data_IF_944005482651
#
_entry.id   IF_944005482651
#
_cell.length_a   1.000
_cell.length_b   1.000
_cell.length_c   1.000
_cell.angle_alpha   90.00
_cell.angle_beta   90.00
_cell.angle_gamma   90.00
#
_symmetry.space_group_name_H-M   'P 1'
#
loop_
_entity.id
_entity.type
_entity.pdbx_description
1 polymer ?
#
# COMPACT_ATOMS: atom_id res chain seq x y z
N UNK A 1 11.67 -25.81 26.28
CA UNK A 1 11.34 -26.53 26.31
C UNK A 1 12.36 -28.23 26.53
N UNK A 2 13.83 -27.86 26.02
CA UNK A 2 15.04 -28.65 25.38
C UNK A 2 15.51 -28.73 26.82
N UNK A 3 15.55 -27.75 27.83
CA UNK A 3 16.23 -28.55 29.20
C UNK A 3 15.16 -29.63 29.43
N UNK A 4 13.95 -30.31 29.81
CA UNK A 4 13.29 -30.89 30.31
C UNK A 4 13.51 -32.39 29.54
N UNK A 5 14.03 -32.22 28.18
CA UNK A 5 14.11 -33.36 27.40
C UNK A 5 15.92 -33.58 27.70
N UNK A 6 16.84 -33.28 27.69
CA UNK A 6 18.00 -33.08 28.39
C UNK A 6 17.91 -34.20 29.62
N UNK A 7 17.59 -34.17 30.24
CA UNK A 7 17.64 -34.77 31.79
C UNK A 7 16.84 -36.55 31.81
N UNK A 8 16.50 -36.86 30.49
CA UNK A 8 15.81 -37.82 30.02
C UNK A 8 16.31 -38.76 29.39
N UNK A 9 17.45 -38.26 28.34
CA UNK A 9 17.74 -39.51 27.33
C UNK A 9 19.37 -39.55 28.11
N UNK A 10 20.00 -41.04 27.35
CA UNK A 10 21.17 -41.71 27.85
C UNK A 10 22.25 -40.99 27.09
N UNK A 11 23.47 -41.70 27.91
CA UNK A 11 24.46 -41.07 27.62
C UNK A 11 25.35 -41.03 25.94
N UNK A 12 24.55 -42.19 25.51
CA UNK A 12 24.72 -43.03 23.96
C UNK A 12 23.86 -41.87 23.51
N UNK A 13 22.74 -41.72 24.05
CA UNK A 13 21.73 -40.90 22.99
C UNK A 13 22.13 -39.82 22.81
N UNK A 14 22.35 -39.01 24.09
CA UNK A 14 23.69 -37.51 24.33
C UNK A 14 24.74 -37.12 23.16
N UNK A 15 25.40 -37.97 22.85
CA UNK A 15 26.25 -38.03 21.73
C UNK A 15 25.94 -38.39 20.50
N UNK A 16 24.80 -39.23 19.71
CA UNK A 16 23.98 -38.76 18.59
C UNK A 16 23.33 -37.63 18.24
N UNK A 17 22.90 -37.11 19.26
CA UNK A 17 22.35 -35.86 19.11
C UNK A 17 23.17 -34.79 19.69
N UNK A 18 24.22 -33.91 18.95
CA UNK A 18 24.86 -32.59 19.27
C UNK A 18 24.22 -31.83 20.07
N UNK A 19 23.56 -31.93 21.11
CA UNK A 19 22.86 -30.93 21.83
C UNK A 19 23.71 -29.66 22.21
N UNK A 20 24.92 -29.79 22.10
CA UNK A 20 25.62 -27.93 22.53
C UNK A 20 25.86 -27.65 21.04
N UNK A 21 26.16 -28.29 20.26
CA UNK A 21 25.81 -27.55 18.83
C UNK A 21 24.89 -27.40 17.93
N UNK A 22 23.79 -27.92 18.47
CA UNK A 22 22.29 -27.63 18.08
C UNK A 22 21.88 -26.30 18.84
N UNK A 23 21.79 -26.25 19.63
CA UNK A 23 21.85 -25.28 20.84
C UNK A 23 22.42 -24.03 20.73
N UNK A 24 23.73 -23.88 20.08
CA UNK A 24 24.50 -22.91 19.88
C UNK A 24 23.47 -22.39 18.52
N UNK A 25 23.60 -23.57 17.68
CA UNK A 25 23.12 -23.28 16.07
C UNK A 25 21.59 -22.63 16.24
N UNK A 26 20.77 -22.82 17.35
CA UNK A 26 19.66 -22.43 17.73
C UNK A 26 19.71 -21.13 18.19
N UNK A 27 20.60 -20.41 19.58
CA UNK A 27 21.12 -19.53 19.79
C UNK A 27 21.48 -18.55 18.76
N UNK A 28 22.38 -18.55 17.83
CA UNK A 28 22.96 -17.81 16.33
C UNK A 28 21.44 -17.47 15.38
N UNK A 29 20.82 -18.82 15.18
CA UNK A 29 20.65 -18.34 14.17
C UNK A 29 18.90 -17.25 14.92
N UNK A 30 18.62 -17.76 16.25
CA UNK A 30 17.68 -16.42 16.96
C UNK A 30 18.49 -15.24 16.53
N UNK A 31 19.53 -15.25 17.43
CA UNK A 31 20.80 -13.86 17.40
C UNK A 31 20.60 -13.37 15.89
N UNK A 32 20.69 -14.12 14.85
CA UNK A 32 20.74 -13.32 13.33
C UNK A 32 19.45 -13.25 13.11
N UNK A 33 18.04 -13.69 13.44
CA UNK A 33 16.71 -13.82 13.39
C UNK A 33 16.13 -12.46 13.96
N UNK A 34 16.63 -12.26 15.45
CA UNK A 34 16.65 -10.59 15.96
C UNK A 34 17.43 -9.90 15.64
N UNK A 35 18.40 -10.15 15.39
CA UNK A 35 19.32 -8.39 14.90
C UNK A 35 19.12 -7.92 12.78
N UNK A 36 18.05 -9.52 12.19
CA UNK A 36 17.52 -8.94 11.17
C UNK A 36 16.14 -7.95 11.59
N UNK A 37 15.69 -8.15 12.44
CA UNK A 37 14.09 -7.56 12.86
C UNK A 37 14.79 -5.73 13.46
N UNK A 38 15.75 -6.14 13.85
CA UNK A 38 16.28 -4.89 14.50
C UNK A 38 17.19 -4.00 13.26
N UNK A 39 17.84 -4.52 12.29
CA UNK A 39 18.35 -3.96 11.37
C UNK A 39 17.06 -3.35 10.21
N UNK A 40 15.76 -4.14 10.44
CA UNK A 40 14.83 -3.47 9.60
C UNK A 40 14.00 -2.30 10.34
N UNK A 41 14.31 -2.23 11.87
CA UNK A 41 13.58 -0.72 12.31
C UNK A 41 14.97 0.42 11.65
N UNK A 42 16.34 0.07 11.62
CA UNK A 42 17.17 1.35 11.03
C UNK A 42 16.76 1.17 9.64
N UNK A 43 16.47 0.36 8.68
CA UNK A 43 16.34 0.64 7.45
C UNK A 43 14.86 1.58 7.47
N UNK A 44 13.75 1.14 8.25
CA UNK A 44 12.67 2.08 7.88
C UNK A 44 13.20 3.75 8.55
N UNK A 45 14.04 4.17 9.64
CA UNK A 45 14.60 5.03 9.62
C UNK A 45 15.50 5.29 8.92
N UNK A 46 15.74 5.19 8.16
CA UNK A 46 16.96 5.65 6.81
C UNK A 46 16.09 6.16 5.64
N UNK A 47 14.74 5.31 5.30
CA UNK A 47 13.66 5.83 4.52
C UNK A 47 13.10 6.99 4.89
N UNK A 48 12.64 7.01 6.12
CA UNK A 48 12.01 8.36 6.88
C UNK A 48 13.12 9.89 6.70
N UNK A 49 14.24 9.15 6.95
CA UNK A 49 15.11 10.56 7.03
C UNK A 49 15.54 11.26 5.26
N UNK A 50 15.46 9.70 4.41
CA UNK A 50 15.41 9.94 2.96
C UNK A 50 14.56 10.85 2.57
N UNK A 51 13.36 10.35 2.78
CA UNK A 51 11.84 11.06 2.50
C UNK A 51 11.63 12.88 2.99
N UNK A 52 12.87 13.21 4.38
CA UNK A 52 13.11 14.51 4.41
C UNK A 52 14.36 15.03 3.87
N UNK A 53 15.30 14.34 3.60
CA UNK A 53 16.01 14.44 2.50
C UNK A 53 17.71 14.89 3.21
N UNK A 54 17.73 14.31 4.89
CA UNK A 54 18.31 13.89 5.96
C UNK A 54 19.39 12.87 5.51
N UNK A 55 20.51 12.51 5.71
CA UNK A 55 21.31 11.64 5.22
C UNK A 55 21.82 11.04 6.99
N UNK A 56 21.54 10.22 7.46
CA UNK A 56 21.70 9.88 8.64
C UNK A 56 22.64 7.93 8.55
N UNK A 57 23.36 7.94 10.06
CA UNK A 57 24.36 6.99 9.79
C UNK A 57 23.80 6.18 10.92
N UNK A 58 23.44 4.72 10.68
CA UNK A 58 22.42 3.66 11.32
C UNK A 58 23.75 2.67 12.00
N UNK A 59 23.20 2.30 13.49
CA UNK A 59 24.48 1.00 13.81
C UNK A 59 23.29 0.01 14.78
N UNK A 60 23.84 -1.13 14.56
CA UNK A 60 23.12 -1.86 15.42
C UNK A 60 24.01 -2.29 16.19
N UNK A 61 23.60 -2.40 17.55
CA UNK A 61 24.12 -2.32 18.67
C UNK A 61 23.60 -3.69 19.58
N UNK A 62 24.26 -4.54 19.89
CA UNK A 62 23.93 -6.15 21.05
C UNK A 62 24.35 -5.39 22.48
N UNK A 63 22.97 -5.87 22.82
CA UNK A 63 23.33 -6.01 24.37
C UNK A 63 22.09 -5.16 25.10
N UNK A 64 22.31 -4.70 26.65
CA UNK A 64 21.33 -4.06 27.42
C UNK A 64 21.63 -2.66 26.69
N UNK A 65 20.26 -2.24 26.28
CA UNK A 65 20.14 -1.26 25.18
C UNK A 65 20.68 0.54 26.09
N UNK A 66 20.38 0.45 27.01
CA UNK A 66 20.56 1.77 27.99
C UNK A 66 22.41 1.55 28.24
N UNK A 67 23.19 0.33 28.39
CA UNK A 67 24.46 0.43 28.42
C UNK A 67 24.99 0.63 27.31
N UNK A 68 24.73 -0.04 26.20
CA UNK A 68 25.19 -0.07 24.86
C UNK A 68 25.30 1.79 24.38
N UNK A 69 23.96 2.14 24.64
CA UNK A 69 23.65 3.52 23.56
C UNK A 69 25.00 4.55 24.80
N UNK A 70 24.86 4.38 26.09
CA UNK A 70 25.85 5.05 27.42
C UNK A 70 27.19 4.78 26.88
N UNK A 71 27.57 3.43 26.32
CA UNK A 71 29.12 3.77 25.60
C UNK A 71 29.16 4.29 24.42
N UNK A 72 28.10 3.99 23.01
CA UNK A 72 28.18 4.56 22.12
C UNK A 72 27.92 6.17 22.23
N UNK A 73 27.23 6.97 22.75
CA UNK A 73 27.20 8.49 23.33
C UNK A 73 28.89 8.51 23.55
N UNK A 74 29.31 7.64 24.65
CA UNK A 74 30.86 8.22 25.30
C UNK A 74 31.70 8.04 23.91
N UNK A 75 31.37 7.30 23.06
CA UNK A 75 32.69 7.40 21.97
C UNK A 75 32.59 8.05 20.80
N UNK A 76 31.14 8.55 20.96
CA UNK A 76 31.10 9.54 19.47
C UNK A 76 30.76 11.21 19.78
N UNK A 77 30.86 11.22 21.53
CA UNK A 77 30.66 12.08 21.93
C UNK A 77 29.68 13.23 21.18
N UNK A 78 28.25 13.23 21.32
CA UNK A 78 27.10 13.90 20.60
C UNK A 78 26.76 15.15 21.48
N UNK A 79 26.32 16.27 21.06
CA UNK A 79 26.11 17.25 21.43
C UNK A 79 25.21 17.05 21.89
N UNK A 80 23.98 16.36 21.51
CA UNK A 80 22.41 15.86 21.89
C UNK A 80 22.47 14.47 21.64
N UNK A 81 21.62 14.01 22.58
CA UNK A 81 21.06 12.53 22.33
C UNK A 81 19.60 13.03 22.78
N UNK A 82 18.59 12.40 21.06
CA UNK A 82 17.25 12.14 21.23
C UNK A 82 17.08 10.81 21.26
N UNK A 83 16.09 10.97 22.30
CA UNK A 83 14.97 9.40 22.42
C UNK A 83 13.56 9.52 22.83
N UNK A 84 12.55 9.04 22.87
CA UNK A 84 11.77 8.49 23.32
C UNK A 84 11.59 8.79 24.80
N UNK A 85 10.16 8.61 25.55
CA UNK A 85 9.95 9.00 26.98
C UNK A 85 9.80 7.89 27.52
N UNK A 86 9.14 7.22 26.50
CA UNK A 86 8.98 5.78 26.58
C UNK A 86 8.54 4.78 25.73
N UNK A 87 9.28 3.60 25.40
CA UNK A 87 8.86 2.47 24.41
C UNK A 87 7.47 2.06 24.28
N UNK A 88 7.91 0.88 23.10
CA UNK A 88 6.79 0.25 22.44
C UNK A 88 5.87 -0.75 23.46
N UNK A 89 6.67 -0.74 24.80
CA UNK A 89 5.97 -1.92 25.85
C UNK A 89 5.85 -1.29 26.81
N UNK A 90 5.47 -0.22 26.96
CA UNK A 90 5.44 0.95 28.42
C UNK A 90 3.70 0.44 28.58
N UNK A 91 3.43 0.43 30.03
CA UNK A 91 2.57 0.38 30.49
C UNK A 91 2.00 1.80 30.73
N UNK A 92 0.37 1.96 30.73
CA UNK A 92 -0.47 3.34 30.83
C UNK A 92 0.02 3.97 31.73
N UNK A 93 0.36 3.51 33.09
CA UNK A 93 0.97 4.36 34.21
C UNK A 93 2.14 4.73 34.04
N UNK A 94 3.23 4.30 33.67
CA UNK A 94 4.73 4.63 33.52
C UNK A 94 4.82 6.26 32.95
N UNK A 95 5.40 7.09 33.75
CA UNK A 95 6.02 8.18 33.06
C UNK A 95 7.26 7.97 32.59
N UNK A 96 8.25 7.42 33.22
CA UNK A 96 9.24 7.38 32.40
C UNK A 96 9.91 5.69 32.03
N UNK A 97 10.32 5.46 31.16
CA UNK A 97 10.79 4.33 30.70
C UNK A 97 12.21 3.87 31.13
N UNK A 98 12.35 2.92 31.87
CA UNK A 98 13.92 2.53 32.14
C UNK A 98 15.24 2.66 31.52
N UNK A 99 14.76 2.31 30.20
CA UNK A 99 15.97 3.02 29.44
C UNK A 99 16.16 4.26 29.36
N UNK A 100 15.23 5.03 29.22
CA UNK A 100 15.34 6.60 29.12
C UNK A 100 15.70 7.41 30.10
N UNK A 101 15.14 6.93 31.39
CA UNK A 101 15.50 7.25 32.86
C UNK A 101 17.44 6.76 32.96
N UNK A 102 17.34 6.04 32.64
CA UNK A 102 19.23 5.63 32.41
C UNK A 102 20.06 6.54 32.06
N UNK A 103 19.32 6.43 30.31
CA UNK A 103 20.48 7.49 29.92
C UNK A 103 20.13 8.95 30.04
N UNK A 104 19.55 9.45 30.13
CA UNK A 104 19.23 10.74 30.75
C UNK A 104 19.86 11.08 32.29
N UNK A 105 19.87 10.07 33.26
CA UNK A 105 21.10 10.12 34.38
C UNK A 105 22.17 10.16 34.17
N UNK A 106 23.08 9.43 32.91
CA UNK A 106 24.35 9.14 32.74
C UNK A 106 24.88 9.14 32.04
N UNK A 107 24.32 9.54 31.10
CA UNK A 107 25.03 10.76 29.52
C UNK A 107 25.76 11.90 29.74
N UNK A 108 26.84 12.29 29.22
CA UNK A 108 27.29 13.10 29.40
C UNK A 108 26.90 14.10 27.89
N UNK A 109 25.84 13.98 27.83
CA UNK A 109 25.50 15.49 26.78
C UNK A 109 23.99 15.64 27.13
N UNK A 110 23.57 16.83 26.16
CA UNK A 110 22.26 17.22 26.45
C UNK A 110 21.42 15.97 25.97
N UNK A 111 20.28 16.06 26.80
CA UNK A 111 18.98 15.09 26.08
C UNK A 111 18.18 15.77 25.65
N UNK A 112 17.00 14.83 25.01
CA UNK A 112 15.97 15.56 24.46
C UNK A 112 14.94 14.46 24.29
N UNK A 113 13.87 14.31 25.44
CA UNK A 113 12.91 13.32 25.86
C UNK A 113 11.85 13.75 24.78
N UNK A 114 11.58 12.58 23.92
CA UNK A 114 9.84 13.26 23.34
C UNK A 114 8.86 12.79 23.57
N UNK A 115 8.05 12.86 23.26
CA UNK A 115 6.05 12.38 23.84
C UNK A 115 5.92 11.85 22.60
N UNK A 116 6.23 12.59 21.27
CA UNK A 116 5.90 12.18 20.54
C UNK A 116 5.52 11.02 19.67
N UNK A 117 4.52 10.61 19.39
CA UNK A 117 4.35 9.34 18.68
C UNK A 117 4.27 9.38 17.46
N UNK A 118 5.26 8.44 16.81
CA UNK A 118 5.34 8.57 15.46
C UNK A 118 4.65 7.18 14.82
N UNK A 119 3.84 6.80 13.67
CA UNK A 119 4.05 5.39 13.11
C UNK A 119 4.83 5.59 11.95
N UNK A 120 5.68 4.91 11.74
CA UNK A 120 5.83 5.05 10.41
C UNK A 120 5.01 3.86 9.34
N UNK A 121 4.25 4.56 8.04
CA UNK A 121 3.56 3.54 7.55
C UNK A 121 3.77 2.15 7.07
N UNK A 122 2.97 1.60 7.49
CA UNK A 122 3.27 0.11 7.41
C UNK A 122 3.45 -1.37 6.76
N UNK A 123 3.52 -0.61 5.51
CA UNK A 123 4.26 -1.01 4.14
C UNK A 123 5.94 -1.07 4.49
N UNK A 124 6.54 0.10 5.04
CA UNK A 124 7.88 0.38 5.12
C UNK A 124 8.06 -0.77 5.75
N UNK A 125 7.17 -0.71 7.21
CA UNK A 125 7.74 -1.63 8.46
C UNK A 125 7.66 -3.41 8.19
N UNK A 126 6.84 -3.50 7.52
CA UNK A 126 6.30 -4.97 6.91
C UNK A 126 7.51 -5.41 5.86
N UNK A 127 8.00 -4.61 5.17
CA UNK A 127 8.74 -4.86 3.84
C UNK A 127 10.52 -5.15 4.78
N UNK A 128 10.40 -3.90 6.07
CA UNK A 128 12.42 -4.56 6.30
C UNK A 128 12.48 -5.23 7.51
N UNK A 129 11.03 -5.75 7.88
CA UNK A 129 11.11 -6.78 9.33
C UNK A 129 10.24 -8.00 9.17
N UNK A 130 9.93 -8.58 7.85
CA UNK A 130 8.94 -9.79 7.43
C UNK A 130 10.28 -10.21 6.93
N UNK A 131 10.62 -11.64 6.77
CA UNK A 131 11.30 -12.72 6.32
C UNK A 131 10.63 -13.69 5.12
N UNK A 132 11.03 -13.79 3.84
CA UNK A 132 9.97 -14.41 2.56
C UNK A 132 11.17 -15.19 3.05
N UNK A 133 10.39 -16.47 2.66
CA UNK A 133 11.02 -18.01 2.18
C UNK A 133 11.21 -18.35 0.48
N UNK A 134 12.39 -18.43 -0.06
CA UNK A 134 12.24 -18.74 -1.11
C UNK A 134 11.27 -19.36 -1.99
N UNK A 135 10.24 -20.21 -1.66
CA UNK A 135 9.16 -20.59 -1.60
C UNK A 135 7.88 -19.19 -2.41
N UNK A 136 8.03 -18.73 -1.43
CA UNK A 136 6.84 -17.33 -1.46
C UNK A 136 7.37 -16.35 -2.29
N UNK A 137 9.21 -16.04 -2.30
CA UNK A 137 9.24 -15.39 -3.22
C UNK A 137 9.32 -15.85 -5.18
N UNK A 138 9.70 -17.05 -5.21
CA UNK A 138 8.64 -17.26 -6.26
C UNK A 138 7.82 -17.34 -7.04
N UNK A 139 6.98 -17.55 -5.92
CA UNK A 139 5.30 -17.62 -6.28
C UNK A 139 4.91 -15.79 -6.29
N UNK A 140 5.65 -15.03 -5.52
CA UNK A 140 5.17 -13.37 -6.14
C UNK A 140 5.66 -13.58 -7.28
N UNK A 141 7.11 -13.86 -7.90
CA UNK A 141 7.11 -13.82 -9.43
C UNK A 141 5.88 -13.80 -10.03
N UNK A 142 5.44 -14.96 -10.06
CA UNK A 142 4.40 -15.74 -10.66
C UNK A 142 3.07 -14.00 -10.89
N UNK A 143 2.90 -13.44 -9.47
CA UNK A 143 1.97 -12.24 -10.08
C UNK A 143 2.74 -11.23 -11.21
N UNK A 144 1.66 -10.71 -11.89
CA UNK A 144 2.06 -9.99 -13.07
C UNK A 144 2.82 -8.88 -12.22
N UNK A 145 3.93 -7.74 -13.02
CA UNK A 145 4.51 -6.92 -12.67
C UNK A 145 3.98 -5.92 -12.60
N UNK A 146 3.28 -5.85 -12.90
CA UNK A 146 2.18 -4.25 -12.76
C UNK A 146 1.64 -4.53 -11.47
N UNK A 147 0.59 -5.65 -10.92
CA UNK A 147 0.04 -5.88 -9.82
C UNK A 147 0.99 -6.66 -8.59
N UNK A 148 2.21 -6.70 -8.64
CA UNK A 148 3.33 -7.56 -7.90
C UNK A 148 3.14 -6.97 -7.05
N UNK A 149 3.54 -5.03 -6.85
CA UNK A 149 3.69 -4.23 -5.50
C UNK A 149 2.99 -4.31 -4.88
N UNK A 150 1.71 -4.05 -5.38
CA UNK A 150 0.32 -4.35 -4.83
C UNK A 150 -0.07 -5.81 -3.78
N UNK A 151 0.43 -6.66 -4.50
CA UNK A 151 0.06 -8.22 -4.02
C UNK A 151 1.07 -8.37 -2.85
N UNK A 152 2.69 -8.28 -3.05
CA UNK A 152 3.17 -7.89 -1.71
C UNK A 152 3.15 -7.18 -1.02
N UNK A 153 2.48 -5.82 -0.70
CA UNK A 153 1.77 -5.19 0.23
C UNK A 153 0.70 -5.67 0.60
N UNK A 154 0.03 -6.28 0.25
CA UNK A 154 -1.24 -7.02 0.81
C UNK A 154 -0.72 -8.25 1.53
N UNK A 155 -0.15 -8.97 1.51
CA UNK A 155 0.41 -9.70 1.52
C UNK A 155 1.48 -10.02 3.49
N UNK A 156 2.08 -8.72 2.84
CA UNK A 156 2.72 -8.00 4.14
C UNK A 156 1.92 -7.36 5.04
N UNK A 157 0.81 -6.91 4.81
CA UNK A 157 -0.51 -6.40 5.65
C UNK A 157 -1.13 -7.94 6.20
N UNK A 158 -1.34 -8.41 5.63
CA UNK A 158 -2.12 -10.05 6.03
C UNK A 158 -1.68 -10.65 7.22
N UNK A 159 -0.03 -10.53 7.04
CA UNK A 159 1.03 -11.33 7.05
C UNK A 159 1.16 -10.69 8.83
N UNK A 160 0.94 -9.55 8.93
CA UNK A 160 1.07 -8.41 10.50
C UNK A 160 -0.43 -8.76 10.65
N UNK A 161 -1.36 -8.18 10.53
CA UNK A 161 -2.68 -8.57 10.86
C UNK A 161 -2.98 -10.00 11.50
N UNK A 162 -2.39 -11.18 10.67
CA UNK A 162 -1.95 -12.51 11.61
C UNK A 162 -0.74 -12.97 12.66
N UNK A 163 -0.26 -11.43 12.89
CA UNK A 163 1.09 -11.98 13.61
C UNK A 163 2.28 -12.64 13.06
N UNK A 164 2.27 -13.10 11.75
CA UNK A 164 3.32 -13.57 10.75
C UNK A 164 4.79 -12.64 10.80
N UNK A 165 5.47 -13.34 11.13
CA UNK A 165 7.46 -12.45 11.38
C UNK A 165 7.87 -13.32 10.03
N UNK A 166 7.05 -14.57 9.22
CA UNK A 166 8.01 -15.07 8.11
C UNK A 166 6.39 -15.32 7.20
N UNK A 167 6.83 -14.85 5.77
CA UNK A 167 5.89 -14.99 4.87
C UNK A 167 6.15 -16.28 4.42
N UNK A 168 5.18 -17.30 4.33
CA UNK A 168 5.68 -18.40 3.25
C UNK A 168 4.59 -18.56 2.13
N UNK A 169 4.80 -19.78 1.85
CA UNK A 169 4.00 -19.95 0.36
C UNK A 169 2.74 -20.29 0.99
N UNK A 170 2.39 -20.60 1.70
CA UNK A 170 1.05 -21.04 2.01
C UNK A 170 0.49 -19.48 2.35
N UNK A 171 1.14 -18.45 3.27
CA UNK A 171 0.79 -17.23 3.43
C UNK A 171 0.23 -16.12 1.96
N UNK A 172 1.38 -16.68 1.15
CA UNK A 172 1.00 -15.81 0.18
C UNK A 172 -0.20 -16.25 -0.76
N UNK A 173 -0.20 -17.47 -0.70
CA UNK A 173 -1.64 -17.89 -1.51
C UNK A 173 -3.04 -17.62 -0.53
N UNK A 174 -2.75 -17.72 0.66
CA UNK A 174 -3.85 -17.44 1.53
C UNK A 174 -4.29 -15.98 1.42
N UNK A 175 -3.52 -15.08 1.24
CA UNK A 175 -3.42 -13.11 1.34
C UNK A 175 -3.99 -12.91 -0.16
N UNK A 176 -3.44 -14.12 -1.42
CA UNK A 176 -3.42 -13.44 -2.53
C UNK A 176 -4.87 -14.17 -3.11
N UNK A 177 -5.52 -14.77 -2.05
CA UNK A 177 -6.84 -14.98 -2.76
C UNK A 177 -7.90 -14.84 -1.80
N UNK A 178 -7.82 -13.86 -1.10
CA UNK A 178 -8.54 -12.56 -0.34
C UNK A 178 -8.19 -11.37 -1.03
N UNK A 179 -7.22 -11.18 -1.59
CA UNK A 179 -7.38 -10.00 -2.41
C UNK A 179 -7.43 -9.97 -3.74
N UNK A 180 -7.73 -11.56 -4.23
CA UNK A 180 -7.90 -11.50 -5.77
C UNK A 180 -8.91 -12.35 -5.64
N UNK A 181 -10.19 -11.91 -5.76
CA UNK A 181 -11.87 -12.68 -6.42
C UNK A 181 -11.67 -13.11 -7.88
N UNK A 182 -10.62 -13.57 -8.17
CA UNK A 182 -10.99 -14.42 -9.71
C UNK A 182 -10.57 -15.51 -9.57
N UNK A 183 -11.75 -16.04 -9.19
CA UNK A 183 -11.28 -17.61 -9.34
C UNK A 183 -11.14 -18.14 -10.51
N UNK A 184 -9.90 -18.67 -11.00
CA UNK A 184 -9.57 -19.55 -11.66
C UNK A 184 -10.17 -21.02 -11.25
N UNK A 185 -11.35 -21.39 -12.03
CA UNK A 185 -12.04 -22.94 -11.95
C UNK A 185 -11.39 -24.15 -11.30
N UNK A 186 -11.99 -24.30 -10.65
CA UNK A 186 -11.43 -25.68 -9.99
C UNK A 186 -11.06 -26.74 -10.80
N UNK A 187 -9.67 -27.27 -10.93
CA UNK A 187 -9.03 -28.25 -11.07
C UNK A 187 -8.95 -29.41 -9.95
N UNK A 188 -9.82 -30.05 -9.81
CA UNK A 188 -9.63 -31.46 -9.00
C UNK A 188 -9.27 -32.41 -9.87
N UNK A 189 -8.31 -32.98 -9.38
CA UNK A 189 -7.66 -34.55 -9.50
C UNK A 189 -6.78 -34.78 -10.42
N UNK A 190 -5.49 -34.31 -10.57
CA UNK A 190 -4.78 -35.18 -11.28
C UNK A 190 -3.88 -36.35 -10.51
N UNK A 191 -4.73 -37.70 -11.46
CA UNK A 191 -3.64 -38.98 -11.70
C UNK A 191 -4.79 -39.54 -12.66
N UNK A 192 -3.44 -39.64 -13.97
CA UNK A 192 -3.49 -41.01 -15.08
C UNK A 192 -4.61 -40.48 -15.87
N UNK A 193 -4.29 -39.94 -17.73
CA UNK A 193 -3.25 -41.65 -17.82
C UNK A 193 -2.92 -40.89 -19.69
N UNK A 194 -1.86 -41.64 -20.04
CA UNK A 194 -1.30 -41.02 -21.01
C UNK A 194 -2.05 -41.73 -22.25
N UNK A 195 -2.08 -41.00 -24.13
CA UNK A 195 -1.68 -41.17 -24.79
C UNK A 195 -2.68 -41.05 -25.91
N UNK A 196 -1.93 -40.55 -27.00
CA UNK A 196 -2.24 -40.82 -28.22
C UNK A 196 -3.79 -40.41 -28.95
N UNK A 197 -4.03 -38.53 -29.48
CA UNK A 197 -3.41 -38.30 -30.49
C UNK A 197 -3.36 -37.17 -31.20
N UNK A 198 -1.60 -36.82 -31.81
CA UNK A 198 -1.97 -35.34 -32.47
C UNK A 198 -2.36 -35.72 -34.13
N UNK A 199 -3.22 -34.56 -34.34
CA UNK A 199 -2.65 -33.63 -35.54
C UNK A 199 -3.35 -32.23 -35.38
N UNK A 200 -2.40 -31.37 -35.72
CA UNK A 200 -2.57 -29.98 -36.61
C UNK A 200 -2.58 -29.44 -35.10
N UNK A 201 -1.73 -28.54 -34.26
CA UNK A 201 -1.41 -27.34 -33.37
C UNK A 201 -1.57 -26.24 -34.61
N UNK A 202 -3.09 -25.65 -34.63
CA UNK A 202 -3.03 -24.15 -35.28
C UNK A 202 -3.97 -23.64 -34.25
N UNK A 203 -3.33 -22.75 -33.61
CA UNK A 203 -4.46 -21.48 -32.84
C UNK A 203 -3.72 -21.78 -31.08
N UNK A 204 -3.21 -21.16 -30.85
CA UNK A 204 -3.05 -20.21 -29.50
C UNK A 204 -2.31 -19.16 -29.43
N UNK A 205 -2.83 -17.80 -29.46
CA UNK A 205 -2.30 -16.48 -28.68
C UNK A 205 -0.98 -16.18 -29.40
N UNK A 206 -1.56 -15.78 -30.61
CA UNK A 206 -0.02 -14.50 -31.38
C UNK A 206 0.15 -13.16 -30.53
N UNK A 207 0.53 -13.30 -29.29
CA UNK A 207 0.57 -11.54 -28.98
C UNK A 207 0.57 -10.42 -29.93
N UNK A 208 -0.20 -9.70 -30.13
CA UNK A 208 -0.31 -8.56 -31.39
C UNK A 208 1.25 -7.57 -30.44
N UNK A 209 2.36 -7.87 -31.24
CA UNK A 209 3.43 -6.52 -30.92
C UNK A 209 3.44 -6.00 -32.16
N UNK A 210 2.85 -4.43 -32.04
CA UNK A 210 3.08 -3.46 -33.43
C UNK A 210 4.34 -3.38 -33.33
N UNK A 211 5.36 -3.25 -34.69
CA UNK A 211 6.53 -3.35 -35.14
C UNK A 211 6.64 -1.63 -34.48
N UNK A 212 8.03 -0.91 -34.53
CA UNK A 212 8.38 -0.08 -34.45
C UNK A 212 8.42 1.03 -36.43
N UNK A 213 8.07 2.11 -36.35
CA UNK A 213 8.19 2.88 -37.68
C UNK A 213 9.66 3.53 -37.40
N UNK A 214 10.44 3.86 -38.15
CA UNK A 214 11.55 4.36 -38.31
C UNK A 214 11.88 5.73 -37.97
N UNK A 215 10.63 6.50 -38.13
CA UNK A 215 10.29 7.72 -37.33
C UNK A 215 9.62 8.12 -36.20
N UNK A 216 8.83 6.77 -35.70
CA UNK A 216 8.34 6.90 -34.41
C UNK A 216 9.97 6.26 -33.08
N UNK A 217 10.84 5.85 -33.86
CA UNK A 217 12.02 5.21 -32.61
C UNK A 217 13.02 6.17 -32.95
N UNK A 218 12.81 7.29 -33.71
CA UNK A 218 13.67 8.05 -33.74
C UNK A 218 12.94 9.65 -32.55
N UNK A 219 11.74 9.33 -32.78
CA UNK A 219 11.24 10.30 -31.78
C UNK A 219 11.50 9.66 -30.11
N UNK A 220 11.16 8.50 -29.83
CA UNK A 220 11.61 7.68 -28.69
C UNK A 220 13.12 7.64 -28.24
N UNK A 221 14.08 7.42 -28.96
CA UNK A 221 15.84 7.76 -28.97
C UNK A 221 16.04 9.67 -28.61
N UNK A 222 15.44 10.12 -29.38
CA UNK A 222 15.57 11.94 -28.66
C UNK A 222 15.15 12.38 -27.08
N UNK A 223 14.33 11.21 -26.14
CA UNK A 223 14.48 11.20 -25.07
C UNK A 223 15.88 10.66 -23.92
N UNK A 224 16.12 11.97 -23.54
CA UNK A 224 17.61 11.20 -22.76
C UNK A 224 17.35 10.42 -21.58
N UNK A 225 16.32 10.62 -20.88
CA UNK A 225 15.65 9.78 -19.74
C UNK A 225 15.46 8.50 -19.98
N UNK A 226 16.10 7.64 -19.26
CA UNK A 226 15.98 6.07 -19.90
C UNK A 226 14.44 5.31 -19.43
N UNK A 227 14.16 6.34 -18.05
CA UNK A 227 12.85 5.37 -17.63
C UNK A 227 11.62 6.32 -18.39
N UNK A 228 11.58 7.24 -19.07
CA UNK A 228 11.13 7.93 -19.38
C UNK A 228 10.43 7.56 -20.74
N UNK A 229 11.99 7.11 -21.44
CA UNK A 229 11.83 6.21 -22.57
C UNK A 229 11.08 4.87 -22.67
N UNK A 230 10.86 4.28 -21.79
CA UNK A 230 10.76 3.40 -21.31
C UNK A 230 9.25 2.99 -20.99
N UNK A 231 8.60 3.84 -20.19
CA UNK A 231 7.36 4.54 -19.89
C UNK A 231 6.67 4.67 -21.38
N UNK A 232 7.33 5.80 -22.16
CA UNK A 232 6.44 6.29 -23.42
C UNK A 232 6.43 5.11 -24.54
N UNK A 233 7.44 4.47 -24.40
CA UNK A 233 7.28 3.25 -25.38
C UNK A 233 6.56 2.16 -25.19
N UNK A 234 6.09 1.68 -23.93
CA UNK A 234 5.12 0.82 -23.16
C UNK A 234 3.40 1.65 -23.73
N UNK A 235 3.62 2.49 -23.38
CA UNK A 235 2.39 4.16 -23.45
C UNK A 235 1.61 3.74 -25.53
N UNK A 236 2.83 4.02 -26.07
CA UNK A 236 3.15 4.22 -27.43
C UNK A 236 2.82 2.38 -28.20
N UNK A 237 2.68 1.53 -28.16
CA UNK A 237 2.83 0.13 -28.51
C UNK A 237 1.09 -0.10 -27.85
N UNK A 238 0.92 0.48 -26.50
CA UNK A 238 -0.47 0.13 -26.29
C UNK A 238 -1.42 0.93 -26.82
N UNK A 239 -1.33 2.09 -27.18
CA UNK A 239 -1.98 2.68 -27.98
C UNK A 239 -2.51 2.36 -29.32
N UNK A 240 -0.91 2.00 -30.30
CA UNK A 240 -1.46 1.16 -31.12
C UNK A 240 -2.11 0.02 -31.19
N UNK A 241 -2.18 -0.94 -30.15
CA UNK A 241 -2.80 -1.97 -30.10
C UNK A 241 -4.50 -1.83 -30.14
N UNK A 242 -4.80 -0.23 -29.26
CA UNK A 242 -5.76 -0.12 -29.26
C UNK A 242 -6.31 0.44 -30.55
N UNK A 243 -5.66 1.22 -31.39
CA UNK A 243 -6.34 1.79 -32.74
C UNK A 243 -5.69 0.76 -33.84
N UNK A 244 -5.63 -0.41 -33.51
CA UNK A 244 -5.47 -1.63 -34.48
C UNK A 244 -4.29 -1.68 -35.29
N UNK A 245 -3.16 -0.95 -34.64
CA UNK A 245 -2.19 -0.33 -35.94
C UNK A 245 -1.56 -1.19 -36.25
N UNK A 246 -0.97 -1.99 -37.06
CA UNK A 246 0.96 -2.71 -36.94
C UNK A 246 1.38 -2.40 -36.78
N UNK A 247 1.60 -0.99 -36.63
CA UNK A 247 3.01 -0.25 -36.65
C UNK A 247 2.65 0.75 -35.59
N UNK A 248 3.61 0.97 -34.87
CA UNK A 248 3.87 2.32 -34.46
C UNK A 248 4.00 3.89 -34.75
N UNK A 249 3.27 3.86 -35.43
CA UNK A 249 3.11 5.57 -36.19
C UNK A 249 3.59 7.11 -35.16
N UNK A 250 4.41 7.62 -35.37
CA UNK A 250 4.71 8.96 -34.56
C UNK A 250 3.54 9.36 -34.12
N UNK A 251 2.35 9.59 -34.64
CA UNK A 251 0.78 10.26 -34.13
C UNK A 251 0.40 9.61 -32.85
N UNK A 252 1.08 8.29 -32.62
CA UNK A 252 0.98 8.01 -31.33
C UNK A 252 1.83 7.88 -30.37
N UNK A 253 2.63 8.61 -30.70
CA UNK A 253 4.07 9.37 -29.68
C UNK A 253 3.61 11.12 -29.81
N UNK A 254 3.38 11.21 -30.45
CA UNK A 254 3.29 12.86 -30.66
C UNK A 254 2.08 13.20 -29.54
N UNK A 255 0.46 12.82 -29.64
CA UNK A 255 -0.44 12.85 -28.70
C UNK A 255 0.21 12.74 -27.16
N UNK A 256 1.33 11.59 -27.20
CA UNK A 256 1.61 11.96 -25.71
C UNK A 256 2.78 13.06 -25.04
N UNK A 257 3.36 13.59 -26.21
CA UNK A 257 4.27 14.18 -25.65
C UNK A 257 3.76 16.12 -25.66
N UNK A 258 2.28 15.92 -26.73
CA UNK A 258 1.73 17.34 -27.07
C UNK A 258 0.73 17.74 -25.95
N UNK A 259 1.34 17.55 -24.36
CA UNK A 259 0.67 17.71 -22.82
C UNK A 259 2.05 18.98 -22.51
N UNK A 260 2.84 19.23 -23.33
CA UNK A 260 3.79 20.17 -23.22
C UNK A 260 3.87 21.35 -24.04
N UNK A 261 3.13 21.95 -24.91
CA UNK A 261 3.19 22.53 -26.13
C UNK A 261 1.63 23.58 -26.17
N UNK A 262 1.33 23.73 -25.37
CA UNK A 262 0.51 25.50 -24.87
C UNK A 262 0.58 26.32 -23.92
N UNK A 263 1.82 26.51 -23.79
CA UNK A 263 1.84 28.01 -22.80
C UNK A 263 2.96 28.56 -23.30
N UNK A 264 2.57 28.81 -24.41
CA UNK A 264 3.52 30.40 -24.89
C UNK A 264 2.36 31.58 -25.62
N UNK A 265 1.70 32.18 -25.00
CA UNK A 265 1.83 33.93 -24.86
C UNK A 265 0.72 34.39 -26.53
N UNK A 266 -0.39 34.55 -25.72
CA UNK A 266 -0.91 35.69 -25.97
C UNK A 266 -2.04 36.41 -25.01
N UNK A 267 -2.31 37.61 -24.16
CA UNK A 267 -2.74 38.25 -23.19
C UNK A 267 -4.07 38.39 -22.97
N UNK A 268 -5.02 38.02 -21.89
CA UNK A 268 -6.41 38.65 -21.85
C UNK A 268 -6.58 38.55 -20.73
N UNK A 269 -6.65 39.66 -19.83
CA UNK A 269 -7.16 39.59 -18.02
C UNK A 269 -7.57 38.87 -17.52
N UNK A 270 -7.18 38.18 -16.73
CA UNK A 270 -8.13 37.46 -15.22
C UNK A 270 -7.28 38.02 -13.86
N UNK A 271 -8.19 38.34 -12.70
CA UNK A 271 -7.90 39.88 -11.64
C UNK A 271 -7.30 38.20 -10.52
N UNK A 272 -6.59 38.05 -10.26
CA UNK A 272 -6.22 37.25 -8.99
C UNK A 272 -4.73 36.20 -9.43
N UNK A 273 -3.65 37.17 -8.39
CA UNK A 273 -2.31 36.27 -9.18
C UNK A 273 -1.90 35.19 -7.93
N UNK A 274 -1.34 33.79 -8.30
CA UNK A 274 -0.90 33.01 -7.47
C UNK A 274 0.80 33.12 -8.08
N UNK A 275 1.65 33.48 -7.19
CA UNK A 275 2.94 32.88 -7.04
C UNK A 275 3.07 31.38 -6.86
N UNK A 276 3.93 30.72 -6.87
CA UNK A 276 4.54 29.64 -6.54
C UNK A 276 3.70 28.91 -5.25
N UNK A 277 2.67 28.04 -5.33
CA UNK A 277 2.56 27.32 -4.45
C UNK A 277 2.85 25.89 -4.22
N UNK A 278 4.16 25.74 -3.20
CA UNK A 278 4.79 24.75 -2.60
C UNK A 278 4.03 23.58 -2.91
N UNK A 279 4.64 22.40 -3.20
CA UNK A 279 3.92 20.81 -3.16
C UNK A 279 3.06 20.22 -1.25
N UNK A 280 2.26 21.50 -1.16
CA UNK A 280 1.44 20.52 0.43
C UNK A 280 1.57 19.52 0.35
N UNK A 281 2.58 18.81 1.37
CA UNK A 281 2.23 17.27 2.26
C UNK A 281 0.99 17.37 3.23
N UNK A 282 -0.37 16.29 1.96
CA UNK A 282 -1.45 16.47 2.60
C UNK A 282 -1.31 15.14 3.94
N UNK A 283 -0.82 15.92 5.40
CA UNK A 283 -0.86 15.18 6.65
C UNK A 283 -2.56 14.89 6.69
N UNK A 284 -3.10 13.61 7.17
CA UNK A 284 -4.16 13.53 7.58
C UNK A 284 -4.50 14.39 8.48
N UNK A 285 -5.65 14.71 8.81
CA UNK A 285 -6.53 15.83 10.07
C UNK A 285 -6.58 14.79 11.23
N UNK A 286 -5.89 15.06 12.31
CA UNK A 286 -6.85 14.27 13.41
C UNK A 286 -7.98 13.97 13.47
N UNK A 287 -8.80 12.77 13.85
CA UNK A 287 -10.26 12.79 14.15
C UNK A 287 -10.41 12.36 15.46
N UNK A 288 -11.62 13.02 15.97
CA UNK A 288 -12.58 12.46 17.22
C UNK A 288 -12.96 11.13 17.02
N UNK A 289 -12.97 10.71 18.80
CA UNK A 289 -13.45 9.15 18.66
C UNK A 289 -14.74 9.07 18.12
N UNK A 290 -15.88 10.26 18.36
CA UNK A 290 -16.86 10.31 17.85
C UNK A 290 -16.82 9.92 16.76
N UNK A 291 -16.46 11.12 15.85
CA UNK A 291 -16.37 11.35 14.27
C UNK A 291 -15.78 9.89 13.65
N UNK A 292 -14.45 9.16 14.21
CA UNK A 292 -14.35 8.28 13.88
C UNK A 292 -15.22 6.64 13.95
N UNK A 293 -16.16 6.80 15.14
CA UNK A 293 -17.22 5.92 15.30
C UNK A 293 -18.34 6.07 14.25
N UNK A 294 -18.22 6.76 13.69
CA UNK A 294 -19.51 7.35 12.84
C UNK A 294 -19.02 6.95 11.50
N UNK A 295 -17.68 7.42 11.42
CA UNK A 295 -16.85 6.93 10.28
C UNK A 295 -17.20 4.76 10.18
N UNK A 296 -16.75 4.51 11.15
CA UNK A 296 -16.94 2.63 11.07
C UNK A 296 -18.33 2.52 10.28
N UNK A 297 -19.23 3.18 10.69
CA UNK A 297 -20.45 2.32 9.96
C UNK A 297 -20.94 2.59 8.63
N UNK A 298 -19.41 3.11 7.61
CA UNK A 298 -19.04 3.30 6.17
C UNK A 298 -18.90 2.04 6.12
N UNK A 299 -19.16 0.77 5.01
CA UNK A 299 -18.86 -0.14 4.90
C UNK A 299 -16.94 -0.34 4.65
N UNK A 300 -16.45 -1.12 5.06
CA UNK A 300 -14.65 -1.01 4.95
C UNK A 300 -14.59 -0.79 3.21
N UNK A 301 -13.17 -0.40 4.04
CA UNK A 301 -12.62 -0.51 2.39
C UNK A 301 -12.63 0.73 1.66
N UNK A 302 -12.66 0.60 0.30
CA UNK A 302 -12.96 1.80 -0.52
C UNK A 302 -13.57 3.22 -0.06
N UNK A 303 -15.16 2.75 0.12
CA UNK A 303 -15.98 3.34 0.58
C UNK A 303 -16.04 5.10 1.65
N UNK A 304 -15.06 3.49 2.73
CA UNK A 304 -14.87 4.35 4.20
C UNK A 304 -13.53 5.49 3.45
N UNK A 305 -12.54 4.62 3.22
CA UNK A 305 -11.08 5.96 2.70
C UNK A 305 -11.69 6.72 1.85
N UNK A 306 -12.41 6.84 1.21
CA UNK A 306 -13.23 8.02 0.14
C UNK A 306 -14.03 9.00 1.35
N UNK A 307 -14.62 8.19 1.95
CA UNK A 307 -15.77 9.28 2.94
C UNK A 307 -14.46 9.96 4.10
N UNK A 308 -13.44 9.53 4.52
CA UNK A 308 -12.55 9.96 5.09
C UNK A 308 -11.96 11.09 4.14
N UNK A 309 -11.48 10.47 3.01
CA UNK A 309 -10.68 11.64 2.40
C UNK A 309 -11.68 12.85 2.12
N UNK A 310 -12.66 12.89 1.67
CA UNK A 310 -13.67 14.05 1.74
C UNK A 310 -14.30 14.73 2.66
N UNK A 311 -14.27 14.07 4.11
CA UNK A 311 -14.45 15.01 5.15
C UNK A 311 -13.21 15.50 5.66
N UNK A 312 -12.12 14.67 5.28
CA UNK A 312 -11.18 15.91 5.75
C UNK A 312 -11.16 16.92 4.86
N UNK A 313 -11.13 16.70 3.85
CA UNK A 313 -11.24 17.71 2.84
C UNK A 313 -12.11 18.97 3.43
N UNK A 314 -13.18 18.77 3.43
CA UNK A 314 -13.92 19.91 4.10
C UNK A 314 -13.98 20.39 5.66
N UNK A 315 -13.29 19.75 6.27
CA UNK A 315 -12.68 20.15 7.09
C UNK A 315 -11.57 21.01 7.37
N UNK A 316 -10.85 20.77 6.23
CA UNK A 316 -9.75 21.58 5.66
C UNK A 316 -10.17 23.16 5.09
N UNK A 317 -11.16 22.88 4.05
CA UNK A 317 -12.00 24.32 3.53
C UNK A 317 -12.19 24.93 4.63
N UNK A 318 -12.80 24.46 5.52
CA UNK A 318 -13.59 25.09 6.75
C UNK A 318 -12.99 25.46 7.81
N UNK A 319 -11.57 25.22 7.26
CA UNK A 319 -10.41 26.11 7.97
C UNK A 319 -10.23 25.09 9.59
N UNK A 320 -10.82 23.95 9.94
CA UNK A 320 -10.80 23.06 10.87
C UNK A 320 -9.48 22.11 10.97
N UNK A 321 -8.79 22.10 11.97
CA UNK A 321 -7.35 21.79 12.34
C UNK A 321 -7.85 20.23 13.35
N UNK A 322 -8.79 20.03 12.97
CA UNK A 322 -9.63 18.61 13.28
C UNK A 322 -10.99 17.85 12.88
N UNK A 323 -10.82 17.01 12.30
CA UNK A 323 -12.55 16.14 12.41
C UNK A 323 -13.28 16.06 13.66
N UNK A 324 -14.21 16.79 13.64
CA UNK A 324 -14.99 16.45 14.89
C UNK A 324 -16.31 15.54 14.31
N UNK A 325 -17.54 15.02 15.36
CA UNK A 325 -18.38 14.71 14.54
C UNK A 325 -19.72 15.84 14.10
N UNK A 326 -19.46 17.00 14.68
CA UNK A 326 -20.40 17.96 14.33
C UNK A 326 -20.17 18.48 13.08
N UNK A 327 -18.68 19.11 12.32
CA UNK A 327 -18.20 19.22 11.00
C UNK A 327 -18.66 17.86 10.30
N UNK A 328 -18.52 16.59 10.67
CA UNK A 328 -18.60 15.52 10.28
C UNK A 328 -20.54 15.31 10.00
N UNK A 329 -21.40 15.52 10.69
CA UNK A 329 -22.42 15.72 10.84
C UNK A 329 -23.30 17.05 9.59
N UNK A 330 -22.61 18.09 9.78
CA UNK A 330 -22.69 19.19 8.62
C UNK A 330 -22.69 19.03 7.12
N UNK A 331 -21.66 17.87 7.03
CA UNK A 331 -21.41 17.16 5.96
C UNK A 331 -22.01 16.33 4.86
N UNK A 332 -22.69 15.75 6.28
CA UNK A 332 -23.42 14.54 6.09
C UNK A 332 -24.91 14.65 5.76
N UNK A 333 -25.31 15.93 6.24
CA UNK A 333 -26.63 17.11 5.98
C UNK A 333 -26.34 17.56 4.49
N UNK A 334 -25.35 17.99 4.23
CA UNK A 334 -24.92 18.72 2.67
C UNK A 334 -25.11 17.61 1.60
N UNK A 335 -24.47 16.17 2.16
CA UNK A 335 -24.73 15.07 1.80
C UNK A 335 -25.95 14.53 0.90
N UNK A 336 -27.09 14.32 2.00
CA UNK A 336 -27.94 14.05 2.13
C UNK A 336 -29.20 14.69 1.35
N UNK A 337 -28.96 16.35 1.92
CA UNK A 337 -30.06 17.03 0.52
C UNK A 337 -29.30 16.45 -0.84
N UNK A 338 -27.92 16.57 -1.48
CA UNK A 338 -27.73 16.12 -2.54
C UNK A 338 -28.14 14.72 -3.14
N UNK A 339 -28.40 14.12 -2.19
CA UNK A 339 -28.77 12.91 -1.85
C UNK A 339 -30.02 12.35 -2.30
N UNK A 340 -30.89 12.95 -1.49
CA UNK A 340 -32.36 13.06 -1.51
C UNK A 340 -33.08 13.84 -2.94
N UNK A 341 -31.56 14.91 -3.70
CA UNK A 341 -32.78 15.26 -4.80
C UNK A 341 -32.28 14.60 -5.84
N UNK A 342 -31.37 12.85 -6.21
CA UNK A 342 -31.45 12.05 -6.79
C UNK A 342 -32.74 10.48 -6.84
N UNK A 343 -32.74 10.52 -8.37
CA UNK A 343 -33.59 10.23 -8.73
C UNK A 343 -33.26 8.77 -9.01
N UNK A 344 -34.02 7.62 -9.68
CA UNK A 344 -33.14 6.54 -10.33
C UNK A 344 -33.70 6.69 -11.32
N UNK A 345 -32.91 6.57 -12.30
CA UNK A 345 -33.32 7.48 -13.74
C UNK A 345 -33.25 6.00 -14.59
N UNK A 346 -32.54 4.48 -14.25
CA UNK A 346 -32.63 3.24 -14.64
C UNK A 346 -33.30 2.50 -14.08
N UNK A 347 -33.81 0.77 -14.91
CA UNK A 347 -34.31 -0.22 -14.55
C UNK A 347 -32.90 -0.91 -13.62
N UNK A 348 -33.76 -0.78 -11.63
CA UNK A 348 -32.68 -1.64 -11.19
C UNK A 348 -33.25 -3.02 -10.56
N UNK A 349 -32.07 -4.12 -10.85
CA UNK A 349 -32.73 -5.55 -10.31
C UNK A 349 -32.75 -5.53 -8.99
N UNK A 350 -33.81 -6.38 -8.25
CA UNK A 350 -34.36 -6.34 -6.89
C UNK A 350 -32.91 -6.42 -6.03
N UNK A 351 -32.01 -7.11 -6.80
CA UNK A 351 -30.56 -7.73 -5.73
C UNK A 351 -29.95 -6.96 -5.62
N UNK A 352 -29.89 -5.41 -6.89
CA UNK A 352 -28.98 -4.47 -6.74
C UNK A 352 -29.71 -3.50 -5.82
N UNK A 353 -30.91 -3.08 -5.81
CA UNK A 353 -31.62 -2.53 -4.64
C UNK A 353 -31.55 -3.09 -3.19
N UNK A 354 -31.46 -4.19 -3.05
CA UNK A 354 -30.72 -4.41 -1.70
C UNK A 354 -29.29 -4.12 -1.31
N UNK A 355 -28.59 -4.14 -2.37
CA UNK A 355 -27.27 -3.92 -2.05
C UNK A 355 -27.21 -2.08 -1.45
N UNK A 356 -28.10 -1.38 -2.22
CA UNK A 356 -28.26 0.10 -2.22
C UNK A 356 -28.73 0.47 -0.91
N UNK A 357 -29.52 -0.18 -0.40
CA UNK A 357 -30.44 -0.45 0.60
C UNK A 357 -29.60 -0.40 2.02
N UNK A 358 -28.48 -1.06 1.99
CA UNK A 358 -27.22 -1.48 3.08
C UNK A 358 -26.42 0.15 3.00
N UNK A 359 -26.43 0.95 1.98
CA UNK A 359 -25.80 1.98 2.03
C UNK A 359 -26.27 3.23 2.95
N UNK A 360 -25.72 3.74 3.48
CA UNK A 360 -26.13 4.70 4.20
C UNK A 360 -27.10 5.66 3.37
N UNK A 361 -28.28 6.32 3.68
CA UNK A 361 -29.23 7.15 2.75
C UNK A 361 -28.70 8.34 2.49
N UNK A 362 -27.60 8.94 3.29
CA UNK A 362 -26.96 10.33 2.75
C UNK A 362 -25.66 9.95 1.24
N UNK A 363 -25.27 9.00 1.63
CA UNK A 363 -24.55 7.99 0.48
C UNK A 363 -24.94 7.68 -0.94
N UNK A 364 -26.13 7.15 -0.62
CA UNK A 364 -27.03 6.13 -1.69
C UNK A 364 -27.41 6.77 -2.94
N UNK A 365 -28.25 8.14 -3.13
CA UNK A 365 -28.01 9.09 -4.34
C UNK A 365 -27.08 9.13 -4.97
N UNK A 366 -26.09 9.54 -4.43
CA UNK A 366 -24.29 9.78 -5.02
C UNK A 366 -23.95 8.52 -5.78
N UNK A 367 -24.03 7.18 -5.01
CA UNK A 367 -23.81 6.07 -5.41
C UNK A 367 -25.29 5.53 -6.78
N UNK A 368 -26.13 5.44 -6.83
CA UNK A 368 -26.90 5.35 -7.66
C UNK A 368 -26.80 6.40 -8.80
N UNK A 369 -26.58 7.67 -8.73
CA UNK A 369 -26.27 8.58 -9.90
C UNK A 369 -24.93 8.20 -10.56
N UNK A 370 -24.04 7.45 -9.97
CA UNK A 370 -22.19 7.45 -10.71
C UNK A 370 -22.39 6.01 -11.10
N UNK A 371 -23.37 5.15 -10.35
CA UNK A 371 -23.54 3.61 -11.14
C UNK A 371 -24.36 3.55 -12.38
N UNK A 372 -25.27 4.69 -12.15
CA UNK A 372 -26.25 4.86 -13.46
C UNK A 372 -25.60 5.73 -14.77
N UNK A 373 -24.37 6.06 -14.22
CA UNK A 373 -23.41 6.61 -15.15
C UNK A 373 -22.58 5.74 -16.00
N UNK A 374 -21.65 4.74 -14.92
CA UNK A 374 -21.05 3.78 -14.83
C UNK A 374 -22.15 2.59 -16.02
N UNK A 375 -23.61 2.46 -15.89
CA UNK A 375 -24.15 1.48 -16.68
C UNK A 375 -24.14 1.69 -18.06
N UNK A 376 -24.72 3.15 -17.97
CA UNK A 376 -24.85 4.35 -19.52
C UNK A 376 -24.03 3.99 -20.52
N UNK A 377 -22.51 4.36 -19.90
CA UNK A 377 -20.99 4.05 -20.23
C UNK A 377 -20.58 3.01 -20.78
N UNK A 378 -21.18 1.82 -20.28
CA UNK A 378 -21.16 0.27 -20.45
C UNK A 378 -22.18 -0.09 -21.53
N UNK A 379 -23.62 0.98 -21.62
CA UNK A 379 -23.91 0.68 -22.44
C UNK A 379 -25.28 -0.42 -22.38
N UNK A 380 -25.22 -0.80 -20.90
CA UNK A 380 -26.08 -1.52 -19.91
C UNK A 380 -27.55 -1.17 -19.77
N UNK A 381 -28.52 -2.05 -20.10
CA UNK A 381 -30.04 -1.29 -19.69
C UNK A 381 -30.44 -1.62 -18.40
N UNK A 382 -29.68 -2.44 -17.92
CA UNK A 382 -30.30 -2.95 -16.12
C UNK A 382 -29.05 -2.86 -15.63
N UNK A 383 -29.38 -2.14 -13.90
CA UNK A 383 -28.27 -2.18 -13.23
C UNK A 383 -28.21 -3.59 -12.77
N UNK A 384 -27.24 -4.82 -12.43
CA UNK A 384 -27.60 -5.43 -11.78
C UNK A 384 -25.95 -5.47 -10.75
N UNK A 385 -26.28 -6.36 -9.93
CA UNK A 385 -25.50 -6.55 -8.98
C UNK A 385 -23.41 -6.49 -9.44
N UNK A 386 -23.38 -6.76 -10.88
CA UNK A 386 -22.16 -6.94 -11.55
C UNK A 386 -22.08 -6.06 -11.95
N UNK A 387 -22.66 -4.69 -12.20
CA UNK A 387 -22.64 -3.29 -12.38
C UNK A 387 -22.08 -2.67 -11.40
N UNK A 388 -23.08 -2.91 -10.30
CA UNK A 388 -22.60 -2.44 -8.96
C UNK A 388 -20.73 -2.83 -8.50
N UNK A 389 -20.38 -4.15 -8.99
CA UNK A 389 -19.17 -4.26 -8.26
C UNK A 389 -18.08 -3.99 -9.22
N UNK A 390 -18.43 -3.91 -10.41
CA UNK A 390 -17.36 -2.96 -11.18
C UNK A 390 -17.28 -1.77 -11.56
N UNK A 391 -18.58 -1.13 -11.22
CA UNK A 391 -18.33 0.35 -11.00
C UNK A 391 -17.64 0.62 -9.61
N UNK A 392 -17.94 -0.49 -8.20
CA UNK A 392 -17.17 0.04 -7.36
C UNK A 392 -15.32 0.39 -7.17
N UNK A 393 -15.04 -1.52 -8.17
CA UNK A 393 -13.63 -1.74 -8.40
C UNK A 393 -13.05 -0.62 -9.62
N UNK A 394 -13.42 0.23 -10.22
CA UNK A 394 -13.31 0.94 -11.06
C UNK A 394 -13.22 2.52 -10.66
N UNK A 395 -13.82 2.85 -9.10
CA UNK A 395 -13.31 3.71 -8.14
C UNK A 395 -12.29 3.33 -7.38
N UNK A 396 -11.98 2.51 -7.29
CA UNK A 396 -10.86 1.87 -6.48
C UNK A 396 -9.74 1.96 -7.16
N UNK A 397 -9.89 1.59 -8.89
CA UNK A 397 -8.85 1.59 -9.74
C UNK A 397 -8.15 2.95 -9.71
N UNK A 398 -9.60 3.69 -10.16
CA UNK A 398 -9.25 5.36 -10.67
C UNK A 398 -8.94 6.11 -9.74
N UNK A 399 -8.97 5.85 -8.11
CA UNK A 399 -9.11 6.34 -6.62
C UNK A 399 -9.71 7.90 -6.71
N UNK A 400 -11.19 7.74 -8.09
CA UNK A 400 -11.88 8.96 -8.62
C UNK A 400 -13.09 8.42 -8.33
N UNK A 401 -14.15 8.90 -7.25
CA UNK A 401 -15.52 8.34 -7.35
C UNK A 401 -16.68 9.45 -8.66
N UNK A 402 -15.85 10.31 -8.75
CA UNK A 402 -16.57 11.03 -9.96
C UNK A 402 -15.60 11.10 -10.88
N UNK A 403 -15.94 10.65 -12.67
CA UNK A 403 -15.23 11.19 -13.72
C UNK A 403 -15.36 12.58 -13.77
N UNK A 404 -14.38 13.41 -13.87
CA UNK A 404 -14.13 14.95 -14.04
C UNK A 404 -14.89 15.23 -15.79
N UNK A 405 -15.92 16.75 -14.70
CA UNK A 405 -16.35 17.10 -15.86
C UNK A 405 -15.92 18.50 -16.04
#
# INVERSE_FOLDING_TARGET
>A
AFNRIAAVLSEEAGKVFRFKEQEQLHEDIIDAGLAKIYQGHLDVAESIARDYGVEIETTLLDGKPYEVIGKQVANINPSLLVMGKLGIHADDDLDIGGNAENLLRNVDCAVLLSQREHQPRMDVVADATTSWTHQAEERMLKVPSFARGMARMGVLRYAQEMGHTVVTEKIVAEATRDLCPVVHGEDDDASSVADANNPSSSGRDAQFNPDWSEQAELIAASIEDESLRSNLKMRAEKRARQDSSPTVEPAHILALMDVKAQSTGEKGKCPMGFGSETEEVHSSLPWTADAEQRLERVPAGFMRDLTRKRVEQYCRSEGALEVTDQLMGEKYQDWAEGSARQTMKMPWSERALEKIERIPEFVQGMVIKEVERCAADLGVDEITPDVLSRSSSNWSDTGRFHSEQ
#
